data_IF_660938246932
#
_entry.id   IF_660938246932
#
_cell.length_a   1.000
_cell.length_b   1.000
_cell.length_c   1.000
_cell.angle_alpha   90.00
_cell.angle_beta   90.00
_cell.angle_gamma   90.00
#
_symmetry.space_group_name_H-M   'P 1'
#
loop_
_entity.id
_entity.type
_entity.pdbx_description
1 polymer ?
#
# COMPACT_ATOMS: atom_id res chain seq x y z
N UNK A 1 23.35 12.89 -27.82
CA UNK A 1 22.43 12.06 -28.53
C UNK A 1 22.19 10.60 -27.17
N UNK A 2 21.17 10.45 -26.62
CA UNK A 2 19.83 10.17 -27.09
C UNK A 2 19.08 10.72 -25.80
N UNK A 3 17.87 11.85 -26.49
CA UNK A 3 16.74 12.02 -25.86
C UNK A 3 15.41 11.18 -25.85
N UNK A 4 15.38 10.18 -24.68
CA UNK A 4 14.02 8.96 -24.69
C UNK A 4 13.12 10.20 -25.12
N UNK A 5 12.38 9.91 -26.37
CA UNK A 5 11.19 10.76 -26.62
C UNK A 5 9.68 9.93 -26.24
N UNK A 6 9.13 10.57 -25.52
CA UNK A 6 7.94 9.77 -24.89
C UNK A 6 7.16 9.50 -25.70
N UNK A 7 6.78 7.82 -26.16
CA UNK A 7 6.37 7.04 -27.10
C UNK A 7 6.03 5.68 -26.37
N UNK A 8 4.78 5.57 -25.34
CA UNK A 8 3.56 4.42 -25.71
C UNK A 8 2.94 5.15 -24.67
N UNK A 9 1.61 4.52 -24.99
CA UNK A 9 0.06 4.31 -24.61
C UNK A 9 0.39 3.31 -23.71
N UNK A 10 0.45 2.33 -24.71
CA UNK A 10 0.65 0.93 -23.93
C UNK A 10 1.73 0.25 -22.45
N UNK A 11 3.08 0.98 -22.04
CA UNK A 11 3.31 0.95 -21.02
C UNK A 11 2.71 1.34 -19.89
N UNK A 12 2.15 2.45 -19.97
CA UNK A 12 0.91 2.99 -18.66
C UNK A 12 0.07 2.08 -18.50
N UNK A 13 -0.51 1.34 -19.33
CA UNK A 13 -1.87 0.01 -18.82
C UNK A 13 -0.75 -1.22 -18.33
N UNK A 14 0.59 -1.15 -18.90
CA UNK A 14 1.54 -2.33 -18.35
C UNK A 14 1.43 -2.13 -16.72
N UNK A 15 2.00 -1.48 -16.52
CA UNK A 15 2.73 -0.39 -15.51
C UNK A 15 1.17 -0.78 -14.28
N UNK A 16 -0.18 -0.16 -14.74
CA UNK A 16 -1.31 -0.24 -13.94
C UNK A 16 -1.84 -1.64 -13.23
N UNK A 17 -1.55 -2.59 -14.67
CA UNK A 17 -1.79 -4.19 -14.78
C UNK A 17 -0.70 -4.07 -13.70
N UNK A 18 0.36 -4.57 -13.65
CA UNK A 18 1.29 -5.08 -12.97
C UNK A 18 1.54 -4.57 -11.38
N UNK A 19 1.44 -3.46 -11.36
CA UNK A 19 1.24 -2.66 -9.79
C UNK A 19 -0.36 -3.27 -9.33
N UNK A 20 -1.13 -3.42 -9.79
CA UNK A 20 -2.40 -4.22 -9.26
C UNK A 20 -2.36 -5.48 -9.12
N UNK A 21 -1.65 -6.11 -9.89
CA UNK A 21 -1.31 -7.50 -9.87
C UNK A 21 -0.14 -8.06 -8.65
N UNK A 22 0.52 -6.62 -8.39
CA UNK A 22 1.36 -7.32 -7.37
C UNK A 22 0.90 -7.11 -6.06
N UNK A 23 0.14 -6.24 -5.75
CA UNK A 23 -1.00 -5.99 -4.45
C UNK A 23 -1.73 -7.30 -4.33
N UNK A 24 -2.51 -7.58 -5.29
CA UNK A 24 -2.80 -9.14 -5.27
C UNK A 24 -2.30 -10.07 -5.11
N UNK A 25 -1.11 -10.01 -5.81
CA UNK A 25 -0.38 -11.41 -5.18
C UNK A 25 0.12 -11.13 -3.60
N UNK A 26 0.57 -9.86 -3.15
CA UNK A 26 1.36 -9.77 -1.75
C UNK A 26 -0.40 -10.16 -0.94
N UNK A 27 -1.51 -9.65 -1.00
CA UNK A 27 -2.59 -9.69 -0.54
C UNK A 27 -2.79 -11.56 -0.39
N UNK A 28 -3.07 -12.21 -1.69
CA UNK A 28 -2.63 -14.00 -1.62
C UNK A 28 -1.60 -14.55 -0.37
N UNK A 29 -0.43 -14.05 -1.00
CA UNK A 29 1.16 -14.16 0.21
C UNK A 29 0.85 -14.04 0.99
N UNK A 30 -0.01 -13.26 1.98
CA UNK A 30 -0.42 -12.96 3.49
C UNK A 30 -1.03 -13.79 3.56
N UNK A 31 -2.29 -13.76 2.77
CA UNK A 31 -3.26 -14.53 3.21
C UNK A 31 -2.88 -16.47 3.85
N UNK A 32 -2.16 -16.87 2.05
CA UNK A 32 -1.22 -18.32 2.63
C UNK A 32 -0.79 -18.10 4.12
N UNK A 33 0.86 -17.18 4.31
CA UNK A 33 1.51 -17.00 5.22
C UNK A 33 0.28 -17.39 6.57
N UNK A 34 -0.85 -16.05 6.77
CA UNK A 34 -1.18 -16.18 7.84
C UNK A 34 -1.96 -17.85 8.22
N UNK A 35 -2.15 -18.63 7.14
CA UNK A 35 -2.87 -19.59 6.97
C UNK A 35 -1.76 -20.71 7.47
N UNK A 36 -0.45 -21.06 6.93
CA UNK A 36 0.27 -21.64 7.32
C UNK A 36 0.66 -21.37 9.17
N UNK A 37 1.09 -19.57 9.02
CA UNK A 37 1.74 -19.53 10.56
C UNK A 37 0.86 -19.77 11.56
N UNK A 38 -0.44 -19.34 11.25
CA UNK A 38 -1.60 -19.23 12.93
C UNK A 38 -2.54 -20.08 12.78
N UNK A 39 -3.04 -20.84 11.70
CA UNK A 39 -4.07 -21.55 11.59
C UNK A 39 -4.11 -22.68 11.64
N UNK A 40 -2.40 -23.49 10.72
CA UNK A 40 -2.03 -24.92 10.91
C UNK A 40 -0.51 -24.85 11.52
N UNK A 41 -0.06 -23.54 12.18
CA UNK A 41 1.08 -23.52 12.92
C UNK A 41 0.96 -23.67 14.31
N UNK A 42 -0.59 -23.03 14.60
CA UNK A 42 -0.95 -22.55 16.37
C UNK A 42 -1.11 -23.75 16.91
N UNK A 43 -1.15 -24.96 17.05
CA UNK A 43 -1.06 -25.72 17.93
C UNK A 43 0.61 -26.64 18.08
N UNK A 44 1.14 -26.34 17.01
CA UNK A 44 2.72 -26.68 17.22
C UNK A 44 3.97 -25.71 17.40
N UNK A 45 2.99 -24.14 17.30
CA UNK A 45 3.95 -23.18 17.76
C UNK A 45 3.55 -22.78 18.97
N UNK A 46 3.00 -23.42 19.74
CA UNK A 46 3.03 -22.83 21.65
C UNK A 46 1.36 -21.70 21.68
N UNK A 47 0.65 -21.98 20.51
CA UNK A 47 -0.62 -20.67 20.65
C UNK A 47 -1.39 -20.65 21.55
N UNK A 48 -1.72 -21.88 22.82
CA UNK A 48 -2.27 -22.13 23.48
C UNK A 48 -1.62 -21.29 25.23
N UNK A 49 0.05 -21.77 25.04
CA UNK A 49 0.84 -21.09 25.53
C UNK A 49 0.84 -19.73 26.38
N UNK A 50 0.27 -18.89 25.25
CA UNK A 50 0.71 -17.51 25.35
C UNK A 50 -0.61 -16.97 26.00
N UNK A 51 -0.49 -15.71 26.96
CA UNK A 51 -1.47 -15.28 27.56
C UNK A 51 -2.54 -14.26 26.68
N UNK A 52 -3.18 -14.31 26.98
CA UNK A 52 -4.80 -13.17 26.38
C UNK A 52 -4.04 -11.89 26.53
N UNK A 53 -4.22 -10.77 25.24
CA UNK A 53 -3.44 -9.66 25.05
C UNK A 53 -4.00 -8.68 26.20
N UNK A 54 -3.04 -7.87 26.60
CA UNK A 54 -3.27 -6.76 27.38
C UNK A 54 -4.30 -5.57 26.87
N UNK A 55 -4.68 -5.28 25.52
CA UNK A 55 -5.39 -5.12 25.38
C UNK A 55 -6.42 -5.73 24.70
N UNK A 56 -7.51 -6.15 25.05
CA UNK A 56 -9.02 -6.00 24.85
C UNK A 56 -9.24 -7.97 25.03
N UNK A 57 -8.81 -8.65 26.04
CA UNK A 57 -8.06 -9.96 26.59
C UNK A 57 -8.17 -11.01 25.22
N UNK A 58 -7.65 -10.78 23.83
CA UNK A 58 -7.58 -11.36 22.54
C UNK A 58 -6.47 -12.26 22.88
N UNK A 59 -7.12 -13.96 22.71
CA UNK A 59 -6.47 -14.88 22.17
C UNK A 59 -5.96 -14.78 20.68
N UNK A 60 -4.29 -14.93 20.87
CA UNK A 60 -3.50 -14.84 20.07
C UNK A 60 -4.17 -15.68 18.49
N UNK A 61 -4.87 -15.85 18.32
CA UNK A 61 -5.89 -15.86 16.99
C UNK A 61 -6.48 -15.15 16.63
N UNK A 62 -7.75 -14.49 17.57
CA UNK A 62 -7.88 -13.28 17.50
C UNK A 62 -7.13 -12.12 16.93
N UNK A 63 -5.83 -12.05 17.71
CA UNK A 63 -5.16 -10.80 17.80
C UNK A 63 -4.79 -10.82 16.18
N UNK A 64 -3.96 -12.09 15.68
CA UNK A 64 -3.80 -12.17 14.55
C UNK A 64 -4.85 -12.10 13.34
N UNK A 65 -5.86 -11.70 14.06
CA UNK A 65 -6.92 -11.18 12.37
C UNK A 65 -7.24 -9.46 12.67
N UNK A 66 -7.00 -9.12 14.37
CA UNK A 66 -7.24 -7.59 14.64
C UNK A 66 -5.88 -7.02 14.07
N UNK A 67 -4.81 -7.20 14.46
CA UNK A 67 -3.54 -6.50 13.72
C UNK A 67 -3.30 -6.11 12.37
N UNK A 68 -3.72 -7.54 11.29
CA UNK A 68 -3.88 -6.67 9.76
C UNK A 68 -4.80 -5.99 9.58
N UNK A 69 -6.03 -6.02 10.03
CA UNK A 69 -7.97 -5.28 10.40
C UNK A 69 -7.51 -3.73 10.44
N UNK A 70 -6.53 -3.25 11.47
CA UNK A 70 -6.37 -2.10 12.22
C UNK A 70 -5.13 -1.93 11.74
N UNK A 71 -4.30 -2.45 10.97
CA UNK A 71 -3.17 -1.96 9.94
C UNK A 71 -3.41 -1.53 8.87
N UNK A 72 -4.53 -1.86 8.06
CA UNK A 72 -5.20 -1.69 7.17
C UNK A 72 -5.95 -0.44 6.97
N UNK A 73 -6.81 -0.51 8.32
CA UNK A 73 -7.41 0.82 8.48
C UNK A 73 -6.73 2.01 8.48
N UNK A 74 -6.08 1.65 9.23
CA UNK A 74 -4.70 3.00 9.62
C UNK A 74 -4.13 3.10 8.33
N UNK A 75 -3.69 2.59 7.81
CA UNK A 75 -2.68 2.47 6.35
C UNK A 75 -3.83 3.60 5.55
N UNK A 76 -5.03 3.07 5.49
CA UNK A 76 -6.06 3.91 4.40
C UNK A 76 -6.09 5.18 4.93
N UNK A 77 -6.21 5.44 6.09
CA UNK A 77 -6.71 6.76 6.88
C UNK A 77 -5.62 7.53 6.80
N UNK A 78 -4.39 6.89 7.33
CA UNK A 78 -3.06 7.83 6.82
C UNK A 78 -2.49 8.04 5.21
N UNK A 79 -3.21 7.40 4.38
CA UNK A 79 -2.89 7.56 3.10
C UNK A 79 -4.19 8.48 2.94
N UNK A 80 -5.21 8.69 3.18
CA UNK A 80 -6.64 9.63 2.69
C UNK A 80 -6.38 10.39 3.24
N UNK A 81 -5.78 11.01 4.36
CA UNK A 81 -5.56 12.17 5.76
C UNK A 81 -4.60 13.33 4.72
N UNK A 82 -3.85 12.76 4.28
CA UNK A 82 -2.47 13.33 4.01
C UNK A 82 -3.22 14.10 2.78
N UNK A 83 -3.76 13.57 1.87
CA UNK A 83 -3.83 14.71 0.67
C UNK A 83 -5.80 14.93 1.25
N UNK A 84 -6.28 14.75 1.97
CA UNK A 84 -7.34 15.83 1.87
C UNK A 84 -6.92 16.91 2.96
N UNK A 85 -5.59 17.00 3.36
CA UNK A 85 -5.41 17.96 4.61
C UNK A 85 -6.07 17.74 6.10
N UNK A 86 -6.90 16.98 6.25
CA UNK A 86 -7.83 16.54 7.21
C UNK A 86 -7.08 16.12 8.68
N UNK A 87 -6.84 16.87 9.38
CA UNK A 87 -5.71 17.01 10.47
C UNK A 87 -6.93 15.79 11.64
N UNK A 88 -7.97 15.76 11.46
CA UNK A 88 -8.64 14.57 12.22
C UNK A 88 -8.17 13.16 11.54
N UNK A 89 -8.12 12.88 10.58
CA UNK A 89 -8.27 11.88 9.52
C UNK A 89 -6.95 10.67 10.12
N UNK A 90 -5.27 11.99 9.90
CA UNK A 90 -4.47 11.79 10.13
C UNK A 90 -3.96 11.46 11.40
N UNK A 91 -4.69 12.33 12.21
CA UNK A 91 -4.28 11.59 13.88
C UNK A 91 -5.09 10.58 14.30
N UNK A 92 -6.30 10.00 13.45
CA UNK A 92 -7.37 8.74 13.63
C UNK A 92 -6.07 7.91 13.20
N UNK A 93 -5.60 8.19 11.98
CA UNK A 93 -4.64 6.97 11.17
C UNK A 93 -3.30 6.47 11.89
N UNK A 94 -2.79 7.91 12.14
CA UNK A 94 -1.58 7.88 13.74
C UNK A 94 -1.61 7.20 14.78
N UNK A 95 -2.91 7.34 15.51
CA UNK A 95 -3.07 6.32 16.73
C UNK A 95 -2.91 4.90 16.54
N UNK A 96 -3.91 4.36 15.25
CA UNK A 96 -4.15 3.02 14.67
C UNK A 96 -2.95 2.42 14.12
N UNK A 97 -2.31 3.45 13.60
CA UNK A 97 -0.73 2.49 13.30
C UNK A 97 0.30 2.91 14.59
N UNK A 98 0.10 3.25 15.30
CA UNK A 98 0.54 3.28 17.25
C UNK A 98 0.49 1.90 17.47
N UNK A 99 -1.07 1.69 17.84
CA UNK A 99 -1.54 0.26 17.81
C UNK A 99 -1.36 -0.97 17.35
N UNK A 100 -1.33 -0.96 16.26
CA UNK A 100 -1.15 -1.72 15.29
C UNK A 100 0.25 -2.37 15.99
N UNK A 101 1.34 -0.89 15.85
CA UNK A 101 2.76 -1.67 16.41
C UNK A 101 3.20 -2.09 17.54
N UNK A 102 1.58 -1.68 18.63
CA UNK A 102 2.34 -2.27 20.03
C UNK A 102 1.54 -3.21 20.13
N UNK A 103 0.66 -3.77 19.20
CA UNK A 103 0.14 -5.26 19.56
C UNK A 103 1.12 -6.11 18.54
N UNK A 104 1.76 -5.89 17.91
CA UNK A 104 3.00 -6.49 17.27
C UNK A 104 3.84 -6.46 17.80
N UNK A 105 4.50 -5.75 18.86
CA UNK A 105 5.50 -6.15 19.66
C UNK A 105 4.96 -6.59 21.30
N UNK A 106 4.08 -6.38 21.38
CA UNK A 106 3.42 -6.87 23.29
C UNK A 106 3.98 -7.99 23.33
N UNK A 107 4.34 -9.63 22.51
CA UNK A 107 4.84 -10.53 23.09
C UNK A 107 6.01 -9.88 24.00
N UNK A 108 6.69 -9.15 22.70
CA UNK A 108 8.39 -9.04 23.47
C UNK A 108 8.09 -8.37 24.32
N UNK A 109 7.15 -7.25 24.51
CA UNK A 109 6.95 -6.18 25.67
C UNK A 109 6.72 -7.40 27.07
N UNK A 110 5.80 -8.57 26.72
CA UNK A 110 5.80 -9.24 27.97
C UNK A 110 6.36 -9.72 28.22
N UNK A 111 7.74 -10.44 27.62
CA UNK A 111 8.68 -10.84 27.71
C UNK A 111 9.98 -10.10 28.28
N UNK A 112 9.94 -9.10 28.20
CA UNK A 112 11.07 -8.50 28.70
C UNK A 112 10.71 -7.17 30.01
N UNK A 113 9.27 -7.06 30.17
CA UNK A 113 8.80 -6.17 31.32
C UNK A 113 8.14 -7.19 32.03
N UNK A 114 6.94 -8.37 31.94
CA UNK A 114 6.57 -8.81 32.67
C UNK A 114 7.36 -10.09 32.90
N UNK A 115 7.88 -10.88 32.15
CA UNK A 115 8.86 -12.32 32.58
C UNK A 115 7.68 -13.29 31.88
N UNK A 116 6.32 -12.86 31.58
CA UNK A 116 5.54 -14.02 31.79
C UNK A 116 6.00 -15.02 30.67
N UNK A 117 6.79 -14.80 29.41
CA UNK A 117 6.93 -15.49 28.65
C UNK A 117 8.34 -15.95 28.30
N UNK A 118 8.37 -17.59 27.40
CA UNK A 118 10.11 -17.82 27.04
C UNK A 118 10.43 -16.63 25.93
N UNK A 119 11.44 -16.72 25.67
CA UNK A 119 12.12 -16.00 24.63
C UNK A 119 12.06 -16.40 23.32
N UNK A 120 11.74 -17.58 23.30
CA UNK A 120 11.75 -17.97 21.90
C UNK A 120 9.97 -17.95 21.35
N UNK A 121 9.32 -18.37 22.42
CA UNK A 121 8.16 -18.28 22.18
C UNK A 121 7.30 -16.94 21.69
N UNK A 122 7.85 -15.56 22.68
CA UNK A 122 7.91 -14.23 22.29
C UNK A 122 8.57 -14.05 20.61
N UNK A 123 9.30 -13.63 20.29
CA UNK A 123 10.31 -14.17 19.16
C UNK A 123 9.39 -14.46 17.95
N UNK A 124 8.86 -15.83 18.41
CA UNK A 124 8.14 -16.14 17.25
C UNK A 124 6.62 -15.43 16.84
N UNK A 125 5.85 -15.64 18.00
CA UNK A 125 4.66 -14.69 18.17
C UNK A 125 4.56 -13.50 17.79
N UNK A 126 5.67 -12.74 17.96
CA UNK A 126 5.90 -11.20 17.26
C UNK A 126 6.47 -11.18 15.99
N UNK A 127 7.27 -11.86 15.72
CA UNK A 127 7.81 -12.15 14.31
C UNK A 127 6.72 -12.65 13.47
N UNK A 128 5.44 -13.27 14.03
CA UNK A 128 4.30 -13.92 12.82
C UNK A 128 3.92 -12.46 12.35
N UNK A 129 3.29 -12.08 13.52
CA UNK A 129 2.51 -10.89 13.33
C UNK A 129 3.29 -9.41 12.76
N UNK A 130 4.21 -9.38 12.63
CA UNK A 130 5.30 -8.34 12.02
C UNK A 130 4.86 -8.60 10.69
N UNK A 131 4.88 -10.15 10.33
CA UNK A 131 5.12 -10.20 8.85
C UNK A 131 3.74 -9.86 8.24
N UNK A 132 2.43 -10.51 9.22
CA UNK A 132 1.21 -10.34 8.51
C UNK A 132 0.92 -8.81 8.88
N UNK A 133 1.39 -7.77 9.44
CA UNK A 133 1.46 -6.37 9.48
C UNK A 133 2.11 -5.57 8.44
N UNK A 134 3.15 -6.36 8.30
CA UNK A 134 4.51 -5.78 6.52
C UNK A 134 3.34 -5.96 5.35
N UNK A 135 2.91 -7.14 5.28
CA UNK A 135 2.50 -7.52 4.24
C UNK A 135 1.45 -7.15 3.88
N UNK A 136 0.67 -6.41 4.98
CA UNK A 136 -0.87 -5.90 4.71
C UNK A 136 -0.89 -4.63 4.31
N UNK A 137 0.27 -3.80 5.21
CA UNK A 137 0.67 -2.68 5.14
C UNK A 137 1.23 -2.20 3.44
N UNK A 138 1.97 -3.22 3.06
CA UNK A 138 2.09 -3.15 1.61
C UNK A 138 1.95 -3.31 0.70
N UNK A 139 0.69 -4.24 1.09
CA UNK A 139 -0.58 -4.52 -0.32
C UNK A 139 -1.53 -3.78 0.02
N UNK A 140 -1.81 -3.33 1.11
CA UNK A 140 -2.97 -2.24 1.24
C UNK A 140 -2.34 -0.70 0.06
N UNK A 141 -0.97 -0.25 0.55
CA UNK A 141 -0.51 0.37 0.29
C UNK A 141 -0.81 0.28 -1.49
N UNK A 142 -0.01 -0.59 -2.16
CA UNK A 142 0.31 -0.74 -3.43
C UNK A 142 -1.02 -0.84 -4.47
N UNK A 143 -1.93 -1.04 -3.25
CA UNK A 143 -3.56 -0.95 -3.75
C UNK A 143 -4.17 0.17 -3.88
N UNK A 144 -3.97 0.94 -2.95
CA UNK A 144 -4.32 2.66 -2.62
C UNK A 144 -3.52 3.39 -4.19
N UNK A 145 -2.17 2.74 -3.80
CA UNK A 145 -1.52 3.88 -5.69
C UNK A 145 -1.88 3.49 -6.64
N UNK A 146 -2.52 2.47 -6.67
CA UNK A 146 -2.94 1.80 -7.85
C UNK A 146 -4.25 2.25 -8.23
N UNK A 147 -5.58 2.56 -7.36
CA UNK A 147 -6.61 2.88 -7.44
C UNK A 147 -6.78 4.56 -7.74
N UNK A 148 -5.14 5.42 -7.01
CA UNK A 148 -4.72 6.71 -6.77
C UNK A 148 -4.89 7.21 -8.71
N UNK A 149 -4.07 6.49 -9.32
CA UNK A 149 -3.71 6.21 -10.50
C UNK A 149 -4.81 6.17 -12.05
N UNK A 150 -5.61 5.21 -11.22
CA UNK A 150 -7.01 5.08 -12.27
C UNK A 150 -7.56 6.01 -12.18
N UNK A 151 -8.20 6.59 -10.88
CA UNK A 151 -8.54 7.96 -10.81
C UNK A 151 -8.17 9.01 -11.59
N UNK A 152 -7.03 9.87 -11.09
CA UNK A 152 -6.12 10.60 -11.60
C UNK A 152 -6.45 10.21 -13.23
N UNK A 153 -6.03 9.81 -13.96
CA UNK A 153 -6.10 8.93 -15.27
C UNK A 153 -7.31 9.51 -15.80
N UNK A 154 -8.21 8.95 -14.78
CA UNK A 154 -10.00 9.53 -15.22
C UNK A 154 -10.04 10.90 -15.24
N UNK A 155 -9.65 11.17 -14.47
CA UNK A 155 -9.94 12.98 -13.84
C UNK A 155 -8.83 13.36 -15.69
N UNK A 156 -7.91 13.28 -15.65
CA UNK A 156 -6.80 13.45 -16.88
C UNK A 156 -8.06 13.51 -18.23
N UNK A 157 -8.61 12.59 -18.27
CA UNK A 157 -9.30 11.96 -19.48
C UNK A 157 -10.67 13.16 -19.60
N UNK A 158 -11.48 13.53 -18.47
CA UNK A 158 -12.44 14.00 -18.53
C UNK A 158 -12.58 15.56 -18.16
N UNK A 159 -11.09 15.81 -18.12
CA UNK A 159 -11.01 17.32 -17.92
C UNK A 159 -10.07 17.82 -19.23
N UNK A 160 -10.76 18.27 -20.00
CA UNK A 160 -9.97 19.01 -21.31
C UNK A 160 -9.80 20.29 -21.21
N UNK A 161 -8.64 19.70 -20.59
CA UNK A 161 -7.73 21.37 -19.88
C UNK A 161 -6.01 21.20 -20.31
N UNK A 162 -5.67 21.51 -21.51
CA UNK A 162 -4.49 21.31 -22.07
C UNK A 162 -3.01 21.78 -20.69
N UNK A 163 -2.64 21.02 -19.79
CA UNK A 163 -1.70 21.07 -19.22
C UNK A 163 -0.41 21.02 -20.10
N UNK A 164 -0.01 20.92 -21.36
CA UNK A 164 0.83 20.99 -22.34
C UNK A 164 0.83 22.21 -22.66
N UNK A 165 1.55 23.07 -22.56
CA UNK A 165 2.00 24.25 -22.82
C UNK A 165 1.90 24.14 -24.96
N UNK A 166 0.59 24.72 -25.02
CA UNK A 166 0.34 24.23 -26.83
C UNK A 166 1.48 24.66 -27.25
N UNK A 167 2.10 23.68 -28.42
CA UNK A 167 3.41 24.20 -29.02
C UNK A 167 2.84 24.82 -30.69
N UNK A 168 2.84 25.80 -30.33
CA UNK A 168 2.58 27.35 -31.43
C UNK A 168 3.29 26.74 -32.24
N UNK A 169 2.96 25.89 -33.42
CA UNK A 169 3.54 26.07 -34.83
C UNK A 169 3.52 27.18 -35.50
N UNK A 170 4.76 27.80 -35.75
CA UNK A 170 4.81 29.34 -36.28
C UNK A 170 4.18 28.97 -37.48
N UNK A 171 2.90 29.60 -37.55
CA UNK A 171 2.29 29.69 -39.11
C UNK A 171 2.98 30.55 -40.07
N UNK A 172 3.72 29.92 -40.71
CA UNK A 172 3.75 30.05 -42.18
C UNK A 172 3.21 30.10 -43.11
N UNK A 173 2.06 30.96 -43.38
CA UNK A 173 1.06 31.53 -44.07
C UNK A 173 1.77 32.27 -45.58
N UNK A 174 1.34 31.37 -46.68
CA UNK A 174 1.16 32.26 -47.85
C UNK A 174 2.34 33.03 -48.44
N UNK A 175 3.24 32.05 -49.10
CA UNK A 175 3.04 32.82 -50.83
C UNK A 175 2.92 31.23 -51.85
N UNK A 176 1.91 31.82 -52.37
CA UNK A 176 1.43 30.85 -53.84
C UNK A 176 1.57 31.80 -55.05
N UNK A 177 1.99 30.66 -56.20
CA UNK A 177 2.17 31.19 -57.52
C UNK A 177 2.59 32.56 -57.63
N UNK A 178 3.87 32.51 -58.33
CA UNK A 178 3.74 33.37 -59.49
C UNK A 178 5.16 32.31 -60.22
N UNK A 179 4.55 31.99 -61.69
CA UNK A 179 5.11 31.47 -62.33
C UNK A 179 4.74 31.45 -63.88
N UNK A 180 5.59 31.30 -65.52
CA UNK A 180 6.93 31.51 -65.61
C UNK A 180 7.26 33.00 -66.10
N UNK A 181 7.85 33.16 -67.67
CA UNK A 181 7.94 32.44 -68.42
C UNK A 181 9.36 32.87 -69.23
N UNK A 182 9.68 31.75 -69.68
CA UNK A 182 11.02 31.50 -70.93
C UNK A 182 11.77 32.95 -71.22
N UNK A 183 12.61 32.81 -71.24
CA UNK A 183 14.06 32.75 -72.49
C UNK A 183 15.31 31.89 -71.51
#
# INVERSE_FOLDING_TARGET
MQRLRPEDRHQIRDMISERGRMSGALGIACFLFWWVAVHMGGDSLGDSDLPASLIGDFSYYHLSLVVPGVTLVATILLTMGREKGQSLTSNAGGVLAVMALFLVVEPIGRMALLGDLDTQTALTASGRLAIIAALIHMATKMMVDSILLEWVRGFMMSSDIDVLPERQDPIIEGHADEAPPLV
#
